data_IF_425677120772
#
_entry.id   IF_425677120772
#
_cell.length_a   1.000
_cell.length_b   1.000
_cell.length_c   1.000
_cell.angle_alpha   90.00
_cell.angle_beta   90.00
_cell.angle_gamma   90.00
#
_symmetry.space_group_name_H-M   'P 1'
#
loop_
_entity.id
_entity.type
_entity.pdbx_description
1 polymer ?
#
# COMPACT_ATOMS: atom_id res chain seq x y z
N UNK A 1 3.09 1.86 -14.51
CA UNK A 1 4.21 1.59 -14.22
C UNK A 1 4.39 0.09 -14.40
N UNK A 2 5.25 -0.35 -14.72
CA UNK A 2 5.36 -2.14 -15.04
C UNK A 2 5.51 -3.05 -13.50
N UNK A 3 5.01 -4.07 -13.39
CA UNK A 3 5.07 -4.93 -12.19
C UNK A 3 6.10 -5.11 -11.45
N UNK A 4 7.19 -5.37 -12.56
CA UNK A 4 8.69 -5.94 -12.34
C UNK A 4 9.53 -4.63 -11.24
N UNK A 5 9.16 -3.44 -11.84
CA UNK A 5 9.69 -2.19 -11.17
C UNK A 5 9.10 -1.55 -9.75
N UNK A 6 8.51 -2.57 -9.43
CA UNK A 6 7.71 -2.17 -7.96
C UNK A 6 9.04 -2.58 -7.17
N UNK A 7 9.44 -1.91 -6.41
CA UNK A 7 10.14 -2.07 -5.48
C UNK A 7 10.03 -3.04 -4.01
N UNK A 8 10.54 -4.06 -3.80
CA UNK A 8 10.25 -5.15 -2.89
C UNK A 8 11.33 -4.92 -1.52
N UNK A 9 10.56 -4.69 -0.07
CA UNK A 9 11.40 -5.05 0.69
C UNK A 9 12.38 -6.41 1.25
N UNK A 10 13.23 -6.33 1.59
CA UNK A 10 14.09 -7.00 2.28
C UNK A 10 12.74 -8.70 3.20
N UNK A 11 12.06 -7.69 3.81
CA UNK A 11 10.72 -8.56 4.71
C UNK A 11 10.32 -8.81 3.99
N UNK A 12 9.75 -8.75 3.12
CA UNK A 12 8.34 -9.88 2.09
C UNK A 12 9.08 -11.10 1.68
N UNK A 13 8.49 -12.53 2.12
CA UNK A 13 9.20 -13.20 1.65
C UNK A 13 8.40 -13.85 0.25
N UNK A 14 10.02 -14.44 0.07
CA UNK A 14 9.93 -14.78 -1.50
C UNK A 14 8.62 -14.79 -2.69
N UNK A 15 7.71 -16.18 -1.92
CA UNK A 15 6.54 -16.39 -1.95
C UNK A 15 5.07 -15.57 -1.91
N UNK A 16 5.50 -14.34 -1.36
CA UNK A 16 4.84 -13.13 -1.14
C UNK A 16 4.89 -12.37 -2.31
N UNK A 17 5.88 -12.04 -3.03
CA UNK A 17 6.79 -11.07 -3.70
C UNK A 17 5.43 -10.67 -4.99
N UNK A 18 5.25 -11.83 -5.53
CA UNK A 18 3.85 -11.50 -6.67
C UNK A 18 2.27 -10.85 -5.88
N UNK A 19 2.46 -11.59 -4.57
CA UNK A 19 0.53 -10.67 -3.77
C UNK A 19 1.27 -9.62 -3.98
N UNK A 20 2.38 -9.31 -3.38
CA UNK A 20 2.73 -7.27 -2.93
C UNK A 20 2.71 -6.77 -4.05
N UNK A 21 3.14 -7.29 -5.07
CA UNK A 21 3.32 -6.51 -6.45
C UNK A 21 2.01 -5.96 -6.75
N UNK A 22 1.23 -7.18 -7.10
CA UNK A 22 -0.40 -6.99 -7.33
C UNK A 22 -1.05 -6.25 -6.21
N UNK A 23 -1.42 -6.05 -5.13
CA UNK A 23 -1.48 -5.60 -4.26
C UNK A 23 -1.21 -3.29 -4.49
N UNK A 24 0.31 -3.72 -4.19
CA UNK A 24 0.83 -2.49 -5.06
C UNK A 24 -0.09 -1.45 -6.34
N UNK A 25 -0.20 -2.79 -6.94
CA UNK A 25 -0.95 -2.01 -8.22
C UNK A 25 -2.10 -1.41 -8.44
N UNK A 26 -3.04 -2.56 -7.38
CA UNK A 26 -4.69 -2.53 -7.19
C UNK A 26 -4.55 -1.11 -6.70
N UNK A 27 -3.75 -0.73 -5.39
CA UNK A 27 -3.72 0.29 -4.50
C UNK A 27 -3.31 2.00 -4.73
N UNK A 28 -2.41 1.49 -5.96
CA UNK A 28 -2.24 2.80 -6.93
C UNK A 28 -2.85 2.62 -8.42
N UNK A 29 -3.56 2.14 -8.50
CA UNK A 29 -4.16 1.96 -9.61
C UNK A 29 -3.51 2.15 -10.53
N UNK A 30 -2.19 1.55 -10.74
CA UNK A 30 -1.11 1.47 -11.72
C UNK A 30 -0.18 2.88 -11.95
N UNK A 31 -0.38 3.48 -11.16
CA UNK A 31 0.45 5.25 -11.00
C UNK A 31 1.27 5.21 -10.35
N UNK A 32 1.96 4.28 -9.60
CA UNK A 32 3.14 4.16 -8.61
C UNK A 32 2.64 5.40 -7.38
N UNK A 33 1.71 6.15 -7.58
CA UNK A 33 0.75 7.19 -6.61
C UNK A 33 -0.30 6.46 -5.63
N UNK A 34 0.02 6.73 -4.43
CA UNK A 34 -1.40 6.23 -3.64
C UNK A 34 -1.96 7.46 -3.31
N UNK A 35 -3.35 7.36 -3.73
CA UNK A 35 -4.70 8.79 -3.46
C UNK A 35 -5.36 7.51 -1.81
N UNK A 36 -5.40 7.98 -1.07
CA UNK A 36 -5.65 7.84 0.09
C UNK A 36 -6.91 8.67 0.28
N UNK A 37 -7.98 8.04 1.04
CA UNK A 37 -9.13 9.25 1.98
C UNK A 37 -9.02 8.33 2.96
N UNK A 38 -8.53 8.90 4.12
CA UNK A 38 -8.81 8.75 5.42
C UNK A 38 -9.87 9.05 6.00
N UNK A 39 -11.04 8.18 6.75
CA UNK A 39 -11.91 8.35 7.11
C UNK A 39 -12.02 7.86 8.59
N UNK A 40 -10.66 7.62 9.04
CA UNK A 40 -10.73 6.81 10.72
C UNK A 40 -10.77 8.47 11.55
N UNK A 41 -11.07 9.61 11.16
CA UNK A 41 -10.09 10.94 12.02
C UNK A 41 -10.86 10.97 13.56
N UNK A 42 -12.18 9.88 13.88
CA UNK A 42 -12.65 9.80 14.67
C UNK A 42 -12.15 8.88 15.58
N UNK A 43 -11.79 8.27 15.18
CA UNK A 43 -10.92 7.31 16.22
C UNK A 43 -9.59 7.59 17.18
N UNK A 44 -8.74 8.01 15.65
CA UNK A 44 -7.48 8.84 15.84
C UNK A 44 -7.13 9.82 16.96
N UNK A 45 -8.38 10.61 17.08
CA UNK A 45 -8.73 12.05 17.78
C UNK A 45 -8.99 11.93 19.48
N UNK A 46 -9.55 10.25 19.18
CA UNK A 46 -10.43 10.39 20.39
C UNK A 46 -9.81 10.29 21.80
N UNK A 47 -8.39 10.36 22.18
CA UNK A 47 -8.21 10.63 23.32
C UNK A 47 -7.53 12.44 23.98
N UNK A 48 -8.14 13.14 22.92
CA UNK A 48 -8.20 15.02 23.36
C UNK A 48 -9.20 15.16 24.28
N UNK A 49 -10.40 14.18 25.07
CA UNK A 49 -11.23 14.45 25.33
C UNK A 49 -11.23 14.30 26.84
#
# INVERSE_FOLDING_TARGET
MTLDKIPITLDVPEKMRQRYRENYNKITNGSGRLMLFAGDQKVEHLSEI
#
